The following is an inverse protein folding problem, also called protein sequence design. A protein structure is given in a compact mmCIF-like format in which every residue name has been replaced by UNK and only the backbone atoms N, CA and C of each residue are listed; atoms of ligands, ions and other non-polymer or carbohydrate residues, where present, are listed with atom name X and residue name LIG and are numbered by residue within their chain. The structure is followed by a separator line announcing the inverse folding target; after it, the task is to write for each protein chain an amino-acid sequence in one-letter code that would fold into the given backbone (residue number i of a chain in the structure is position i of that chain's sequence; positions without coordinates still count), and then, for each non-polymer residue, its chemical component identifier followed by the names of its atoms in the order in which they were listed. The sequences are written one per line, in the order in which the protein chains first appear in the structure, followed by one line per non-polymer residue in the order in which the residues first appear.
data_IF_995777273164
#
_entry.id   IF_995777273164
#
_cell.length_a   1.000
_cell.length_b   1.000
_cell.length_c   1.000
_cell.angle_alpha   90.00
_cell.angle_beta   90.00
_cell.angle_gamma   90.00
#
_symmetry.space_group_name_H-M   'P 1'
#
loop_
_entity.id
_entity.type
_entity.pdbx_description
1 polymer ?
#
# COMPACT_ATOMS: atom_id res chain seq x y z
N UNK A 1 -22.36 -27.59 -51.38
CA UNK A 1 -21.52 -27.04 -51.13
C UNK A 1 -20.59 -27.51 -50.48
N UNK A 2 -19.30 -27.23 -50.54
CA UNK A 2 -18.02 -28.35 -49.91
C UNK A 2 -18.19 -28.96 -48.78
N UNK A 3 -18.08 -30.55 -48.99
CA UNK A 3 -17.57 -31.33 -47.91
C UNK A 3 -16.15 -31.12 -47.54
N UNK A 4 -15.51 -30.85 -46.81
CA UNK A 4 -13.82 -31.16 -46.64
C UNK A 4 -13.58 -31.89 -45.26
N UNK A 5 -13.26 -33.20 -45.47
CA UNK A 5 -13.12 -34.25 -44.03
C UNK A 5 -11.31 -33.77 -44.83
N UNK A 6 -10.65 -33.46 -43.50
CA UNK A 6 -9.18 -33.63 -43.25
C UNK A 6 -8.71 -34.74 -42.66
N UNK A 7 -9.11 -35.76 -43.13
CA UNK A 7 -8.69 -37.25 -42.32
C UNK A 7 -6.82 -37.08 -42.51
N UNK A 8 -6.27 -36.54 -41.76
CA UNK A 8 -4.31 -36.90 -42.15
C UNK A 8 -4.62 -38.20 -41.60
N UNK A 9 -4.43 -39.57 -41.94
CA UNK A 9 -3.86 -40.73 -42.46
C UNK A 9 -2.39 -40.44 -40.73
N UNK A 10 -3.03 -41.23 -39.96
CA UNK A 10 -2.33 -41.99 -39.05
C UNK A 10 -0.90 -43.12 -40.01
N UNK A 11 0.18 -42.08 -40.12
CA UNK A 11 1.77 -42.97 -40.99
C UNK A 11 1.24 -44.18 -39.82
N UNK A 12 1.17 -45.67 -40.03
CA UNK A 12 1.41 -47.14 -39.40
C UNK A 12 2.85 -47.38 -40.09
N UNK A 13 3.67 -46.50 -38.53
CA UNK A 13 4.89 -47.03 -38.58
C UNK A 13 4.89 -48.42 -38.67
N UNK A 14 5.92 -48.85 -39.79
CA UNK A 14 5.49 -50.20 -39.76
C UNK A 14 6.27 -51.14 -38.72
N UNK A 15 5.57 -51.69 -38.18
CA UNK A 15 5.35 -52.96 -37.15
C UNK A 15 6.82 -54.03 -37.60
N UNK A 16 8.12 -53.07 -37.30
CA UNK A 16 9.18 -53.86 -37.38
C UNK A 16 9.41 -54.43 -35.63
N UNK A 17 8.53 -55.49 -35.62
CA UNK A 17 9.20 -56.71 -34.51
C UNK A 17 9.42 -55.58 -33.10
N UNK A 18 8.82 -55.19 -32.40
CA UNK A 18 8.90 -54.64 -31.11
C UNK A 18 8.87 -55.94 -30.61
N UNK A 19 10.25 -56.43 -30.20
CA UNK A 19 11.06 -57.10 -29.23
C UNK A 19 11.09 -55.48 -28.16
N UNK A 20 10.18 -56.08 -27.86
CA UNK A 20 10.13 -55.90 -26.36
C UNK A 20 11.65 -56.21 -25.26
N UNK A 21 12.44 -55.35 -25.82
CA UNK A 21 13.64 -55.44 -24.68
C UNK A 21 13.15 -54.86 -23.02
N UNK A 22 12.84 -56.38 -22.83
CA UNK A 22 12.78 -56.33 -22.02
C UNK A 22 14.26 -56.00 -21.49
N UNK A 23 14.86 -55.14 -21.28
CA UNK A 23 15.88 -54.51 -20.53
C UNK A 23 16.16 -55.59 -19.45
N UNK A 24 16.93 -56.26 -18.88
CA UNK A 24 17.12 -56.38 -17.53
C UNK A 24 16.43 -55.60 -15.81
N UNK A 25 15.59 -56.46 -15.85
CA UNK A 25 15.29 -55.22 -14.24
C UNK A 25 16.47 -54.39 -13.68
N UNK A 26 16.82 -53.52 -14.08
CA UNK A 26 17.82 -52.84 -13.62
C UNK A 26 18.35 -53.29 -12.29
N UNK A 27 18.53 -54.13 -11.83
CA UNK A 27 18.91 -54.48 -10.19
C UNK A 27 20.35 -54.08 -10.34
N UNK A 28 19.91 -52.54 -9.51
CA UNK A 28 20.67 -51.40 -9.11
C UNK A 28 21.69 -52.16 -8.31
N UNK A 29 23.07 -52.48 -8.45
CA UNK A 29 23.84 -53.30 -7.91
C UNK A 29 24.12 -52.80 -6.57
N UNK A 30 23.99 -54.24 -5.48
CA UNK A 30 23.63 -53.94 -4.35
C UNK A 30 24.56 -52.99 -3.40
N UNK A 31 24.02 -51.73 -3.23
CA UNK A 31 24.26 -50.15 -3.30
C UNK A 31 25.17 -50.55 -2.11
N UNK A 32 26.76 -49.73 -1.76
CA UNK A 32 26.88 -49.95 -0.58
C UNK A 32 26.44 -49.15 0.31
N UNK A 33 26.62 -49.91 1.72
CA UNK A 33 25.37 -48.83 2.68
C UNK A 33 26.32 -47.30 2.84
N UNK A 34 27.27 -46.45 2.62
CA UNK A 34 27.65 -45.65 2.51
C UNK A 34 27.03 -45.10 1.44
N UNK A 35 27.30 -45.60 0.35
CA UNK A 35 26.25 -44.72 -0.61
C UNK A 35 24.71 -44.45 -0.51
N UNK A 36 24.34 -45.41 0.27
CA UNK A 36 22.63 -44.93 0.29
C UNK A 36 22.24 -44.12 1.31
N UNK A 37 23.48 -44.27 2.24
CA UNK A 37 23.61 -43.03 3.35
C UNK A 37 23.71 -41.56 2.69
N UNK A 38 24.85 -41.42 1.95
CA UNK A 38 25.26 -40.64 1.66
C UNK A 38 23.74 -39.96 0.47
N UNK A 39 23.19 -41.12 -0.31
CA UNK A 39 22.25 -40.07 -1.00
C UNK A 39 21.04 -40.20 -0.10
N UNK A 40 20.87 -40.59 0.84
CA UNK A 40 19.77 -40.01 1.56
C UNK A 40 19.65 -38.45 2.51
N UNK A 41 20.84 -38.47 2.80
CA UNK A 41 21.54 -37.07 3.00
C UNK A 41 21.16 -35.73 2.32
N UNK A 42 21.61 -36.27 1.00
CA UNK A 42 21.35 -35.60 -0.32
C UNK A 42 19.84 -35.23 -0.29
N UNK A 43 19.17 -36.32 0.02
CA UNK A 43 17.70 -35.82 -0.51
C UNK A 43 16.89 -35.36 0.79
N UNK A 44 17.83 -35.06 1.92
CA UNK A 44 16.87 -34.68 3.21
C UNK A 44 17.54 -33.33 3.10
N UNK A 45 19.35 -32.98 3.19
CA UNK A 45 19.47 -31.70 2.37
C UNK A 45 18.92 -30.74 1.26
N UNK A 46 18.17 -31.33 0.14
CA UNK A 46 17.19 -30.72 -0.91
C UNK A 46 16.13 -30.64 0.01
N UNK A 47 15.38 -31.22 1.05
CA UNK A 47 14.13 -30.85 1.44
C UNK A 47 14.35 -29.64 2.57
N UNK A 48 15.38 -29.59 3.27
CA UNK A 48 15.75 -28.67 3.90
C UNK A 48 15.67 -27.30 3.24
N UNK A 49 16.42 -27.36 1.88
CA UNK A 49 16.53 -26.03 1.45
C UNK A 49 15.20 -25.55 0.64
N UNK A 50 14.15 -26.54 0.26
CA UNK A 50 13.03 -26.48 -0.10
C UNK A 50 11.94 -25.87 0.88
N UNK A 51 12.00 -26.16 1.86
CA UNK A 51 11.53 -26.00 3.00
C UNK A 51 11.48 -24.45 3.09
N UNK A 52 13.25 -24.29 3.48
CA UNK A 52 13.81 -22.67 3.96
C UNK A 52 13.57 -22.12 2.66
N UNK A 53 13.17 -21.96 1.58
CA UNK A 53 12.57 -21.59 0.73
C UNK A 53 11.27 -21.17 0.76
N UNK A 54 10.61 -22.02 1.02
CA UNK A 54 9.32 -21.68 1.14
C UNK A 54 8.96 -20.59 2.14
N UNK A 55 9.56 -21.29 3.15
CA UNK A 55 9.47 -20.14 4.62
C UNK A 55 9.80 -18.77 4.52
N UNK A 56 10.99 -18.47 3.99
CA UNK A 56 11.36 -16.82 3.58
C UNK A 56 10.12 -16.34 2.52
N UNK A 57 9.85 -17.10 1.65
CA UNK A 57 8.96 -16.68 0.75
C UNK A 57 7.27 -16.27 1.54
N UNK A 58 6.82 -16.83 2.62
CA UNK A 58 5.72 -17.01 3.54
C UNK A 58 6.13 -15.78 4.42
N UNK A 59 7.20 -15.81 4.61
CA UNK A 59 7.67 -14.69 5.80
C UNK A 59 7.78 -13.06 4.70
N UNK A 60 8.05 -13.38 3.49
CA UNK A 60 8.20 -11.99 2.82
C UNK A 60 6.24 -11.77 2.64
N UNK A 61 5.36 -12.61 1.95
CA UNK A 61 3.92 -12.53 2.15
C UNK A 61 3.46 -12.11 3.36
N UNK A 62 3.64 -12.47 4.68
CA UNK A 62 3.05 -12.54 5.57
C UNK A 62 3.66 -10.85 6.15
N UNK A 63 4.88 -10.23 5.99
CA UNK A 63 5.34 -8.90 6.40
C UNK A 63 4.51 -7.87 5.05
N UNK A 64 4.10 -8.29 4.05
CA UNK A 64 3.47 -7.45 3.08
C UNK A 64 1.64 -7.78 3.42
N UNK A 65 1.34 -8.70 3.90
CA UNK A 65 -0.10 -8.69 4.16
C UNK A 65 -0.06 -7.39 5.57
N UNK A 66 1.17 -7.74 6.25
CA UNK A 66 0.59 -6.55 7.33
C UNK A 66 1.06 -5.32 7.35
N UNK A 67 2.07 -4.70 6.16
CA UNK A 67 1.72 -3.51 5.85
C UNK A 67 1.08 -3.22 5.09
N UNK A 68 0.02 -4.05 4.19
CA UNK A 68 -1.02 -3.54 4.04
C UNK A 68 -2.38 -3.11 4.92
N UNK A 69 -2.09 -4.18 5.73
CA UNK A 69 -3.38 -4.00 6.89
C UNK A 69 -2.89 -2.65 7.75
N UNK A 70 -1.61 -2.37 8.17
CA UNK A 70 -1.10 -1.02 8.96
C UNK A 70 -1.84 0.25 7.78
N UNK A 71 -1.87 -0.13 6.13
CA UNK A 71 -2.35 0.90 5.84
C UNK A 71 -3.40 1.08 5.50
N UNK A 72 -4.39 0.41 5.69
CA UNK A 72 -5.59 0.32 5.48
C UNK A 72 -6.43 0.63 7.00
N UNK A 73 -5.83 0.47 7.84
CA UNK A 73 -6.38 1.25 9.32
C UNK A 73 -5.80 2.53 9.37
N UNK A 74 -4.70 2.90 8.67
CA UNK A 74 -4.28 4.72 8.28
C UNK A 74 -5.58 5.53 7.22
N UNK A 75 -5.79 4.60 6.57
CA UNK A 75 -6.68 5.09 5.69
C UNK A 75 -7.94 5.62 6.54
N UNK A 76 -8.77 3.93 7.04
CA UNK A 76 -10.16 4.72 7.79
C UNK A 76 -9.82 5.11 8.91
N UNK A 77 -9.10 5.63 9.49
CA UNK A 77 -8.39 6.62 10.83
C UNK A 77 -8.51 8.37 9.83
N UNK A 78 -7.43 8.54 8.85
CA UNK A 78 -7.74 9.51 8.29
C UNK A 78 -9.42 9.81 7.89
N UNK A 79 -9.98 8.76 7.56
CA UNK A 79 -11.65 9.08 6.63
C UNK A 79 -12.64 9.16 8.03
N UNK A 80 -12.17 8.55 9.12
CA UNK A 80 -12.68 8.48 10.62
C UNK A 80 -12.67 10.18 10.73
N UNK A 81 -11.37 10.82 10.96
CA UNK A 81 -10.73 12.14 11.05
C UNK A 81 -11.54 13.20 10.22
N UNK A 82 -11.34 12.90 8.98
CA UNK A 82 -12.18 13.93 7.67
C UNK A 82 -13.47 13.96 8.54
N UNK A 83 -14.17 13.18 8.59
CA UNK A 83 -15.62 12.72 9.28
C UNK A 83 -15.82 13.28 10.68
N UNK A 84 -15.14 13.44 11.44
CA UNK A 84 -15.33 13.80 12.74
C UNK A 84 -15.20 15.74 12.19
N UNK A 85 -13.99 16.00 11.56
CA UNK A 85 -14.37 17.50 10.93
C UNK A 85 -15.58 18.35 10.57
N UNK A 86 -15.87 16.84 9.77
CA UNK A 86 -17.09 17.45 9.08
C UNK A 86 -18.52 17.85 9.52
N UNK A 87 -18.57 17.04 10.75
CA UNK A 87 -19.65 16.96 11.97
C UNK A 87 -19.63 18.17 12.94
N UNK A 88 -18.14 18.30 13.19
CA UNK A 88 -18.14 19.39 14.08
C UNK A 88 -18.65 20.88 13.70
N UNK A 89 -19.34 21.59 14.54
CA UNK A 89 -20.25 22.49 14.21
C UNK A 89 -19.49 23.48 13.61
N UNK A 90 -20.33 24.33 12.51
CA UNK A 90 -19.92 25.45 12.05
C UNK A 90 -21.01 26.57 11.14
N UNK A 91 -20.76 27.91 12.13
CA UNK A 91 -21.41 28.57 11.39
C UNK A 91 -21.50 29.17 10.14
N UNK A 92 -20.36 28.90 9.47
CA UNK A 92 -20.37 29.41 7.92
C UNK A 92 -20.78 27.38 6.93
N UNK A 93 -21.33 27.55 5.87
CA UNK A 93 -21.28 26.51 4.85
C UNK A 93 -19.15 26.47 4.64
N UNK A 94 -18.95 25.45 4.92
CA UNK A 94 -17.85 24.58 4.19
C UNK A 94 -17.93 24.70 2.71
N UNK A 95 -16.74 25.26 2.33
CA UNK A 95 -15.97 24.92 0.79
C UNK A 95 -15.13 24.42 0.49
N UNK A 96 -14.92 23.38 -0.31
CA UNK A 96 -13.07 23.26 -0.57
C UNK A 96 -12.62 24.67 -1.43
N UNK A 97 -11.30 24.05 -1.81
CA UNK A 97 -10.67 24.81 -2.52
C UNK A 97 -11.10 24.90 -3.91
N UNK A 98 -11.93 25.61 -4.52
CA UNK A 98 -12.11 25.49 -5.83
C UNK A 98 -10.77 25.90 -6.84
N UNK A 99 -10.57 24.66 -7.63
CA UNK A 99 -9.12 25.03 -9.12
C UNK A 99 -9.63 26.20 -9.91
N UNK A 100 -10.87 26.48 -9.70
CA UNK A 100 -11.52 27.83 -10.68
C UNK A 100 -10.90 28.65 -9.67
N UNK A 101 -9.67 29.47 -9.55
CA UNK A 101 -9.42 31.03 -9.12
C UNK A 101 -9.90 32.04 -10.20
N UNK A 102 -11.39 32.09 -10.14
CA UNK A 102 -12.49 33.14 -10.70
C UNK A 102 -12.41 33.99 -9.43
N UNK A 103 -11.78 34.76 -9.31
CA UNK A 103 -11.84 35.77 -8.81
C UNK A 103 -11.10 36.29 -7.90
N UNK A 104 -9.68 35.95 -7.67
CA UNK A 104 -8.86 35.79 -7.05
C UNK A 104 -8.95 35.77 -5.23
N UNK A 105 -9.69 34.78 -4.58
CA UNK A 105 -10.01 34.52 -3.02
C UNK A 105 -9.72 33.42 -2.90
N UNK A 106 -8.74 33.82 -1.73
CA UNK A 106 -7.76 33.39 -0.80
C UNK A 106 -8.63 32.01 -0.27
N UNK A 107 -7.80 30.75 -0.46
CA UNK A 107 -8.49 29.54 0.16
C UNK A 107 -8.55 29.80 1.67
N UNK A 108 -9.81 29.48 1.93
CA UNK A 108 -10.60 29.82 3.70
C UNK A 108 -9.98 28.67 4.37
N UNK A 109 -9.49 29.38 5.52
CA UNK A 109 -8.90 28.44 6.39
C UNK A 109 -9.87 28.48 7.80
N UNK A 110 -10.44 27.00 8.37
CA UNK A 110 -11.09 27.09 9.14
C UNK A 110 -10.48 26.69 10.45
N UNK A 111 -10.62 27.21 11.65
CA UNK A 111 -9.93 27.69 12.66
C UNK A 111 -10.84 26.51 14.07
N UNK A 112 -10.63 25.42 14.49
CA UNK A 112 -11.19 24.57 14.83
C UNK A 112 -10.97 25.08 16.76
N UNK A 113 -11.87 25.55 17.19
CA UNK A 113 -12.06 25.65 18.78
C UNK A 113 -12.75 24.74 19.38
N UNK A 114 -12.31 24.47 21.07
CA UNK A 114 -12.82 23.83 21.74
C UNK A 114 -13.43 25.06 22.74
N UNK A 115 -14.55 24.76 23.39
CA UNK A 115 -15.20 25.28 24.40
C UNK A 115 -15.52 24.96 25.81
N UNK A 116 -15.07 25.28 26.88
CA UNK A 116 -15.73 24.72 28.07
C UNK A 116 -17.47 25.18 28.29
N UNK A 117 -18.13 24.30 28.92
CA UNK A 117 -19.75 25.17 29.14
C UNK A 117 -19.40 26.30 30.15
N UNK A 118 -19.52 27.17 29.93
CA UNK A 118 -20.08 28.19 31.15
C UNK A 118 -21.41 27.64 31.67
N UNK A 119 -21.00 27.04 32.21
CA UNK A 119 -22.17 26.74 33.74
C UNK A 119 -22.28 27.72 34.41
N UNK A 120 -23.32 28.82 34.82
CA UNK A 120 -23.65 29.88 35.82
C UNK A 120 -22.94 29.28 36.98
N UNK A 121 -22.80 30.27 37.82
CA UNK A 121 -21.80 30.58 39.26
C UNK A 121 -22.36 28.98 40.44
N UNK A 122 -21.31 28.03 40.09
CA UNK A 122 -21.66 27.22 41.72
C UNK A 122 -20.14 27.15 42.17
N UNK A 123 -19.44 27.28 43.16
CA UNK A 123 -18.73 26.45 42.98
C UNK A 123 -18.07 25.12 43.29
N UNK A 124 -16.82 24.57 42.61
CA UNK A 124 -16.77 23.42 42.67
C UNK A 124 -16.69 22.39 44.09
N UNK A 125 -18.01 21.71 44.89
CA UNK A 125 -17.70 20.95 45.74
C UNK A 125 -17.41 19.89 45.13
N UNK A 126 -16.70 19.05 44.40
CA UNK A 126 -16.76 17.77 44.46
C UNK A 126 -17.28 16.61 43.79
N UNK A 127 -16.25 16.58 42.32
CA UNK A 127 -16.30 15.95 41.42
C UNK A 127 -17.49 15.84 40.07
N UNK A 128 -17.26 17.07 39.36
CA UNK A 128 -17.51 16.96 37.62
C UNK A 128 -16.52 15.96 37.22
N UNK A 129 -17.01 14.53 37.25
CA UNK A 129 -16.32 13.74 36.37
C UNK A 129 -16.37 14.38 34.81
N UNK A 130 -15.24 13.65 34.16
CA UNK A 130 -13.86 14.34 33.06
C UNK A 130 -15.04 14.37 31.95
N UNK A 131 -15.72 14.59 31.75
CA UNK A 131 -16.54 14.42 30.49
C UNK A 131 -17.69 14.98 30.15
N UNK A 132 -17.77 16.54 30.89
CA UNK A 132 -19.11 17.17 31.00
C UNK A 132 -18.76 18.29 29.77
N UNK A 133 -19.31 18.09 28.49
CA UNK A 133 -19.41 19.76 27.21
C UNK A 133 -18.09 20.11 27.05
N UNK A 134 -17.50 19.85 26.40
CA UNK A 134 -16.25 20.33 25.38
C UNK A 134 -17.43 20.73 23.92
N UNK A 135 -17.45 21.63 23.57
CA UNK A 135 -18.48 21.90 22.58
C UNK A 135 -17.13 22.48 21.18
N UNK A 136 -16.88 21.32 20.31
CA UNK A 136 -16.09 21.76 19.43
C UNK A 136 -16.71 22.63 18.38
N UNK A 137 -16.29 23.32 17.94
CA UNK A 137 -17.17 24.48 16.39
C UNK A 137 -15.74 25.04 15.55
N UNK A 138 -16.16 25.34 13.99
CA UNK A 138 -15.15 26.04 13.36
C UNK A 138 -15.70 27.34 13.52
N UNK A 139 -14.58 28.43 13.14
CA UNK A 139 -14.57 29.72 13.03
C UNK A 139 -13.57 30.12 11.84
N UNK A 140 -13.91 30.99 11.41
CA UNK A 140 -13.03 31.46 10.64
C UNK A 140 -12.33 32.69 10.76
N UNK A 141 -12.56 32.96 11.82
CA UNK A 141 -11.51 34.14 12.64
C UNK A 141 -10.26 33.26 13.35
N UNK A 142 -9.14 33.81 12.95
CA UNK A 142 -8.01 33.53 13.41
C UNK A 142 -7.66 33.68 14.84
N UNK A 143 -7.18 32.62 15.68
CA UNK A 143 -6.50 33.17 17.34
C UNK A 143 -6.22 34.18 17.59
N UNK A 144 -5.46 34.94 16.91
CA UNK A 144 -4.68 36.55 17.23
C UNK A 144 -5.71 37.30 16.56
N UNK A 145 -6.37 37.49 15.92
CA UNK A 145 -7.85 38.48 15.38
C UNK A 145 -9.06 37.67 16.37
N UNK A 146 -9.39 37.26 17.22
CA UNK A 146 -10.07 37.16 18.46
C UNK A 146 -9.43 37.72 19.67
N UNK A 147 -8.19 38.51 19.43
CA UNK A 147 -7.62 39.17 20.51
C UNK A 147 -6.33 38.34 21.40
N UNK A 148 -6.09 37.32 20.97
CA UNK A 148 -4.90 36.27 21.09
C UNK A 148 -5.61 35.71 22.07
N UNK A 149 -4.45 34.69 22.76
CA UNK A 149 -4.55 33.77 24.04
C UNK A 149 -5.47 34.04 25.27
N UNK A 150 -5.33 35.28 25.52
CA UNK A 150 -5.40 36.20 26.48
C UNK A 150 -7.26 36.15 26.56
N UNK A 151 -7.59 36.70 25.35
CA UNK A 151 -8.85 36.90 25.14
C UNK A 151 -9.62 35.21 24.63
N UNK A 152 -9.46 34.49 24.03
CA UNK A 152 -9.97 33.00 24.32
C UNK A 152 -10.37 32.41 25.48
N UNK A 153 -9.18 32.67 26.06
CA UNK A 153 -9.32 32.06 27.59
C UNK A 153 -10.80 32.88 28.35
N UNK A 154 -10.23 34.19 28.47
CA UNK A 154 -11.69 34.93 28.68
C UNK A 154 -13.34 34.17 28.44
N UNK A 155 -13.01 33.84 27.16
CA UNK A 155 -14.45 33.20 26.48
C UNK A 155 -14.52 31.90 26.82
N UNK A 156 -13.42 31.09 27.65
CA UNK A 156 -13.35 30.04 27.71
C UNK A 156 -13.41 29.02 26.25
N UNK A 157 -12.59 29.06 25.46
CA UNK A 157 -12.39 28.80 24.49
C UNK A 157 -10.51 28.47 24.13
N UNK A 158 -10.31 27.18 23.90
CA UNK A 158 -9.13 26.48 23.25
C UNK A 158 -9.17 26.27 21.75
N UNK A 159 -7.45 26.86 21.56
CA UNK A 159 -7.41 26.70 20.06
C UNK A 159 -6.94 25.54 19.75
N UNK A 160 -7.52 24.69 18.88
CA UNK A 160 -7.14 22.84 18.47
C UNK A 160 -5.93 23.00 17.23
N UNK A 161 -6.61 24.02 16.62
CA UNK A 161 -5.46 24.05 14.91
C UNK A 161 -6.30 24.54 14.03
N UNK A 162 -5.70 24.72 13.08
CA UNK A 162 -6.14 25.79 11.50
C UNK A 162 -5.93 24.73 10.33
N UNK A 163 -7.19 24.61 9.67
CA UNK A 163 -7.42 23.44 9.17
C UNK A 163 -8.29 24.18 7.29
N UNK A 164 -8.09 23.52 6.39
CA UNK A 164 -8.50 23.50 5.18
C UNK A 164 -9.12 22.27 4.65
N UNK A 165 -10.08 22.76 3.77
CA UNK A 165 -11.21 21.77 3.27
C UNK A 165 -10.32 21.38 1.62
N UNK A 166 -10.35 20.62 1.50
CA UNK A 166 -9.44 20.02 0.53
C UNK A 166 -10.36 19.54 -1.02
N UNK A 167 -10.17 19.96 -2.31
CA UNK A 167 -11.40 19.65 -3.51
C UNK A 167 -11.68 17.53 -3.30
N UNK A 168 -11.07 17.02 -2.98
CA UNK A 168 -11.40 15.45 -2.18
C UNK A 168 -12.68 15.16 -0.85
N UNK A 169 -12.68 16.63 -0.76
CA UNK A 169 -13.34 16.61 0.93
C UNK A 169 -12.67 15.95 1.88
N UNK A 170 -11.60 16.05 1.70
CA UNK A 170 -10.68 15.70 3.04
C UNK A 170 -9.95 17.07 3.51
N UNK A 171 -9.77 16.87 4.81
CA UNK A 171 -9.35 18.19 5.72
C UNK A 171 -7.53 18.11 5.74
N UNK A 172 -7.18 19.17 5.49
CA UNK A 172 -5.72 19.07 5.66
C UNK A 172 -5.04 20.63 6.64
N UNK A 173 -4.31 20.02 7.79
CA UNK A 173 -3.90 20.82 8.61
C UNK A 173 -3.03 22.17 8.16
N UNK A 174 -2.93 23.01 8.45
CA UNK A 174 -2.67 24.28 8.00
C UNK A 174 -1.47 24.44 9.13
N UNK A 175 -0.11 24.06 9.07
CA UNK A 175 0.71 24.54 10.07
C UNK A 175 0.55 25.80 10.38
N UNK A 176 0.93 26.52 11.29
CA UNK A 176 1.11 27.11 11.85
C UNK A 176 2.35 27.80 12.35
N UNK A 177 3.21 27.83 11.29
CA UNK A 177 4.55 28.29 11.57
C UNK A 177 4.89 29.66 11.66
N UNK A 178 4.77 30.39 12.99
CA UNK A 178 5.06 31.61 13.69
C UNK A 178 6.65 31.15 13.83
N UNK A 179 7.41 31.81 13.28
CA UNK A 179 9.33 30.75 13.44
C UNK A 179 9.16 29.49 13.62
N UNK A 180 9.28 28.77 12.61
CA UNK A 180 10.40 27.71 12.19
C UNK A 180 10.48 27.13 11.28
N UNK A 181 10.75 28.57 10.08
CA UNK A 181 10.97 27.76 8.50
C UNK A 181 12.38 27.65 7.93
N UNK A 182 13.06 27.09 9.14
CA UNK A 182 14.10 26.33 9.25
C UNK A 182 14.33 24.97 9.77
N UNK A 183 14.36 24.08 9.46
CA UNK A 183 14.51 21.99 9.55
C UNK A 183 12.78 21.81 9.61
N UNK A 184 12.68 21.61 8.19
CA UNK A 184 11.95 20.47 8.06
C UNK A 184 11.85 20.34 6.34
N UNK A 185 12.98 20.09 6.12
CA UNK A 185 13.11 19.54 4.99
C UNK A 185 12.82 17.70 5.34
N UNK A 186 12.17 16.79 4.84
CA UNK A 186 11.87 15.59 4.64
C UNK A 186 12.31 15.17 6.18
N UNK A 187 10.91 14.50 6.57
CA UNK A 187 10.50 13.22 6.58
C UNK A 187 9.15 12.55 6.30
N UNK A 188 9.28 12.66 4.54
CA UNK A 188 8.07 11.40 4.13
C UNK A 188 9.26 10.33 4.25
N UNK A 189 9.07 9.03 4.71
CA UNK A 189 9.82 8.10 4.04
C UNK A 189 9.29 7.99 2.67
N UNK A 190 10.30 7.60 1.76
CA UNK A 190 11.29 7.87 0.50
C UNK A 190 9.74 7.05 -0.10
N UNK A 191 8.84 6.93 -0.03
CA UNK A 191 7.55 6.16 -1.04
C UNK A 191 7.52 6.58 -2.72
N UNK A 192 7.68 8.12 -3.52
CA UNK A 192 7.56 8.17 -4.10
C UNK A 192 8.91 7.77 -5.08
N UNK A 193 10.19 7.79 -4.65
CA UNK A 193 11.27 6.47 -5.33
C UNK A 193 10.42 5.07 -5.11
N UNK A 194 10.56 4.83 -4.44
CA UNK A 194 10.03 3.17 -3.96
C UNK A 194 8.84 2.98 -5.35
N UNK A 195 7.39 3.79 -5.46
CA UNK A 195 6.15 3.91 -6.34
C UNK A 195 6.84 4.54 -7.73
N UNK A 196 7.78 5.19 -8.03
CA UNK A 196 8.60 5.58 -9.38
C UNK A 196 9.43 4.02 -9.96
N UNK A 197 10.08 3.65 -8.73
CA UNK A 197 11.01 2.18 -9.30
C UNK A 197 10.26 1.10 -9.17
N UNK A 198 9.16 0.70 -9.24
CA UNK A 198 8.37 0.15 -8.80
C UNK A 198 7.50 0.40 -10.35
N UNK A 199 7.03 1.12 -10.73
CA UNK A 199 5.58 1.62 -11.67
C UNK A 199 7.70 1.07 -13.34
N UNK A 200 9.16 1.84 -13.18
CA UNK A 200 9.74 1.99 -13.87
C UNK A 200 10.31 0.78 -14.32
N UNK A 201 10.43 -0.56 -13.41
CA UNK A 201 10.28 -1.91 -13.49
C UNK A 201 9.42 -2.61 -14.35
N UNK A 202 8.16 -1.90 -13.52
CA UNK A 202 6.59 -3.05 -14.66
C UNK A 202 7.09 -2.16 -15.80
N UNK A 203 7.31 -1.32 -16.00
CA UNK A 203 7.39 -0.56 -17.50
C UNK A 203 8.53 -1.10 -18.47
N UNK A 204 9.56 -1.48 -17.89
CA UNK A 204 11.10 -2.04 -18.46
C UNK A 204 10.67 -4.10 -18.56
N UNK A 205 9.71 -4.38 -17.75
CA UNK A 205 9.46 -5.83 -17.96
C UNK A 205 8.42 -6.18 -18.71
N UNK A 206 6.89 -4.64 -19.19
CA UNK A 206 6.37 -4.79 -20.55
C UNK A 206 7.30 -4.25 -21.54
N UNK A 207 8.04 -3.61 -21.54
CA UNK A 207 8.53 -3.40 -22.80
C UNK A 207 9.83 -4.30 -23.26
N UNK A 208 10.31 -5.13 -22.41
CA UNK A 208 11.15 -6.65 -22.75
C UNK A 208 10.46 -7.67 -23.30
N UNK A 209 8.75 -7.55 -22.71
CA UNK A 209 8.19 -8.53 -23.75
C UNK A 209 7.81 -7.92 -25.09
N UNK A 210 8.80 -7.05 -25.61
CA UNK A 210 8.68 -6.96 -27.68
C UNK A 210 8.84 -7.97 -28.26
N UNK A 211 8.33 -8.20 -29.59
CA UNK A 211 8.47 -9.50 -29.89
C UNK A 211 10.12 -9.51 -30.65
N UNK A 212 10.91 -8.74 -30.55
CA UNK A 212 12.55 -8.86 -30.93
C UNK A 212 13.05 -9.57 -30.28
N UNK A 213 12.89 -10.12 -28.28
CA UNK A 213 13.43 -10.50 -28.13
C UNK A 213 13.09 -11.82 -27.69
N UNK A 214 11.38 -12.75 -27.87
CA UNK A 214 11.13 -13.67 -28.50
C UNK A 214 11.94 -14.40 -29.65
N UNK A 215 12.04 -13.55 -30.64
CA UNK A 215 13.01 -14.14 -31.98
C UNK A 215 14.16 -13.83 -31.65
N UNK A 216 14.80 -13.88 -30.68
CA UNK A 216 16.27 -13.62 -30.41
C UNK A 216 16.23 -15.17 -29.43
N UNK A 217 15.38 -15.78 -28.87
CA UNK A 217 15.03 -16.80 -27.63
C UNK A 217 14.73 -17.79 -28.57
N UNK A 218 14.05 -17.71 -29.64
CA UNK A 218 13.78 -18.54 -30.89
C UNK A 218 15.06 -18.97 -31.84
N UNK A 219 15.55 -17.86 -32.14
CA UNK A 219 17.04 -18.39 -33.06
C UNK A 219 17.65 -18.91 -31.91
N UNK A 220 17.93 -18.61 -30.39
CA UNK A 220 19.64 -19.30 -29.49
C UNK A 220 18.36 -21.04 -29.66
N UNK A 221 17.12 -21.14 -29.53
CA UNK A 221 16.83 -22.81 -29.17
C UNK A 221 16.96 -23.55 -30.51
N UNK A 222 16.85 -23.21 -31.65
CA UNK A 222 16.86 -23.60 -33.04
C UNK A 222 18.82 -24.03 -33.28
N UNK A 223 19.69 -23.28 -32.73
CA UNK A 223 21.14 -23.55 -33.02
C UNK A 223 21.55 -24.21 -31.97
N UNK A 224 20.89 -24.47 -30.70
CA UNK A 224 21.08 -25.63 -29.64
C UNK A 224 20.49 -27.29 -30.75
N UNK A 225 19.30 -26.92 -30.91
CA UNK A 225 18.92 -28.33 -31.81
C UNK A 225 19.58 -28.59 -33.07
N UNK A 226 20.45 -27.71 -34.11
CA UNK A 226 21.32 -28.43 -34.71
C UNK A 226 22.74 -28.42 -34.47
N UNK A 227 22.69 -28.35 -32.95
CA UNK A 227 24.21 -28.98 -32.72
C UNK A 227 24.43 -30.51 -31.77
N UNK A 228 23.15 -31.17 -31.82
CA UNK A 228 23.11 -32.53 -31.23
C UNK A 228 22.81 -33.22 -31.93
#
# INVERSE_FOLDING_TARGET
MVDNNNKTRLDVVKSMENKVQITPRNVVPLADAHELVALANSIQSARDFVKCQAVGKLEMIAEQMEFLRKQAIEVLRKAQHDNELHCVECKVKKVEISRKACHGLDPKIYFLYQQCPADGGEPPQQKCQEQQCRRRFFSLISPDEWGGECALARRQMHFEGAYRLEFDQSWSQVQQSAKDEATIETKMPNSGSQKMQILERVDRLLQASSPSSLMTASMALDRIEEAN
#
